data_IF_397008573803
#
_entry.id   IF_397008573803
#
_cell.length_a   1.000
_cell.length_b   1.000
_cell.length_c   1.000
_cell.angle_alpha   90.00
_cell.angle_beta   90.00
_cell.angle_gamma   90.00
#
_symmetry.space_group_name_H-M   'P 1'
#
loop_
_entity.id
_entity.type
_entity.pdbx_description
1 polymer ?
#
# COMPACT_ATOMS: atom_id res chain seq x y z
N UNK A 1 20.51 -54.77 -26.83
CA UNK A 1 19.42 -54.10 -26.99
C UNK A 1 18.65 -54.22 -25.41
N UNK A 2 18.78 -53.54 -24.67
CA UNK A 2 18.39 -51.91 -24.58
C UNK A 2 18.38 -51.32 -23.21
N UNK A 3 19.70 -50.41 -23.33
CA UNK A 3 19.66 -49.37 -22.10
C UNK A 3 18.57 -48.75 -21.85
N UNK A 4 17.78 -49.30 -20.35
CA UNK A 4 16.92 -48.32 -19.78
C UNK A 4 17.30 -47.26 -19.53
N UNK A 5 17.33 -46.15 -20.51
CA UNK A 5 17.17 -45.10 -20.12
C UNK A 5 16.67 -44.42 -18.94
N UNK A 6 17.17 -43.97 -17.81
CA UNK A 6 16.47 -43.03 -16.49
C UNK A 6 15.83 -41.95 -16.87
N UNK A 7 14.11 -42.06 -17.69
CA UNK A 7 13.55 -40.47 -17.60
C UNK A 7 13.63 -40.07 -16.28
N UNK A 8 14.62 -38.98 -16.13
CA UNK A 8 14.64 -38.28 -15.32
C UNK A 8 13.14 -37.31 -15.33
N UNK A 9 11.70 -37.49 -14.39
CA UNK A 9 10.78 -36.67 -14.06
C UNK A 9 11.28 -35.40 -13.88
N UNK A 10 10.53 -33.82 -13.85
CA UNK A 10 10.94 -33.22 -14.08
C UNK A 10 10.53 -33.15 -12.05
N UNK A 11 11.82 -32.90 -11.69
CA UNK A 11 11.53 -32.48 -10.22
C UNK A 11 10.97 -31.37 -10.01
N UNK A 12 9.64 -31.36 -8.76
CA UNK A 12 9.05 -30.11 -8.41
C UNK A 12 10.34 -28.72 -8.15
N UNK A 13 9.96 -27.63 -9.11
CA UNK A 13 10.87 -26.75 -9.06
C UNK A 13 10.51 -26.25 -7.17
N UNK A 14 11.66 -26.66 -6.53
CA UNK A 14 11.84 -26.28 -5.22
C UNK A 14 12.51 -25.04 -5.15
N UNK A 15 11.39 -23.86 -4.66
CA UNK A 15 11.75 -22.68 -3.89
C UNK A 15 13.51 -22.76 -3.27
N UNK A 16 14.18 -21.91 -4.19
CA UNK A 16 15.18 -22.13 -2.98
C UNK A 16 15.29 -21.07 -1.65
N UNK A 17 15.31 -21.67 -1.12
CA UNK A 17 15.69 -20.91 0.63
C UNK A 17 16.62 -19.71 0.55
N UNK A 18 17.48 -19.63 -0.29
CA UNK A 18 18.45 -18.57 -0.16
C UNK A 18 17.78 -17.39 -0.75
N UNK A 19 17.07 -17.65 -1.55
CA UNK A 19 16.67 -16.99 -3.31
C UNK A 19 15.78 -15.93 -2.12
N UNK A 20 14.49 -16.75 -2.02
CA UNK A 20 13.20 -16.33 -1.36
C UNK A 20 13.86 -15.72 0.23
N UNK A 21 14.77 -15.84 1.01
CA UNK A 21 15.21 -14.73 2.31
C UNK A 21 16.27 -14.03 2.05
N UNK A 22 16.50 -13.62 0.41
CA UNK A 22 17.18 -12.66 -0.10
C UNK A 22 16.15 -11.75 -0.66
N UNK A 23 15.13 -12.17 -1.09
CA UNK A 23 14.00 -11.18 -1.59
C UNK A 23 13.42 -10.63 -0.54
N UNK A 24 12.52 -11.30 0.72
CA UNK A 24 12.38 -10.91 1.41
C UNK A 24 13.01 -9.63 2.15
N UNK A 25 14.13 -9.84 2.32
CA UNK A 25 15.16 -8.87 3.23
C UNK A 25 15.44 -7.46 2.18
N UNK A 26 14.66 -8.26 0.81
CA UNK A 26 14.86 -6.83 0.01
C UNK A 26 13.77 -6.04 -0.09
N UNK A 27 12.65 -6.76 0.06
CA UNK A 27 11.84 -5.79 0.09
C UNK A 27 11.00 -5.23 1.42
N UNK A 28 11.80 -5.87 2.58
CA UNK A 28 11.65 -5.56 3.86
C UNK A 28 12.26 -4.10 4.13
N UNK A 29 13.84 -4.34 3.44
CA UNK A 29 14.82 -2.68 3.15
C UNK A 29 14.17 -1.34 2.32
N UNK A 30 13.17 -1.85 1.21
CA UNK A 30 12.54 -0.93 0.52
C UNK A 30 11.67 -0.42 1.21
N UNK A 31 10.56 -1.05 1.98
CA UNK A 31 9.42 -0.64 3.07
C UNK A 31 10.42 0.16 4.14
N UNK A 32 11.48 0.48 4.49
CA UNK A 32 12.11 0.71 5.70
C UNK A 32 12.57 2.15 5.06
N UNK A 33 12.93 2.13 4.08
CA UNK A 33 14.00 3.52 2.96
C UNK A 33 12.63 3.91 2.46
N UNK A 34 11.24 3.51 2.13
CA UNK A 34 9.89 3.99 2.11
C UNK A 34 9.72 4.87 3.09
N UNK A 35 9.70 3.97 4.85
CA UNK A 35 9.12 5.03 6.23
C UNK A 35 10.19 5.94 6.22
N UNK A 36 11.61 6.11 5.86
CA UNK A 36 12.27 6.64 6.22
C UNK A 36 12.21 8.05 5.82
N UNK A 37 11.84 7.68 4.58
CA UNK A 37 11.71 8.96 3.51
C UNK A 37 10.51 9.69 4.11
N UNK A 38 9.28 8.79 4.64
CA UNK A 38 7.98 9.35 4.79
C UNK A 38 8.61 10.35 6.31
N UNK A 39 8.96 9.66 7.25
CA UNK A 39 9.54 10.16 8.49
C UNK A 39 10.19 11.59 8.89
N UNK A 40 11.31 11.67 7.51
CA UNK A 40 12.57 12.75 7.23
C UNK A 40 11.48 14.07 6.47
N UNK A 41 10.50 13.79 5.96
CA UNK A 41 10.12 14.89 4.91
C UNK A 41 8.35 15.22 6.00
N UNK A 42 7.89 14.12 6.56
CA UNK A 42 7.03 15.19 7.60
C UNK A 42 7.17 15.72 8.49
N UNK A 43 6.20 16.88 7.98
CA UNK A 43 5.97 18.19 9.01
C UNK A 43 5.43 18.05 9.94
N UNK A 44 4.14 17.30 10.24
CA UNK A 44 3.09 16.70 11.47
C UNK A 44 3.93 16.37 12.23
N UNK A 45 3.51 17.19 13.92
CA UNK A 45 3.74 16.27 15.08
C UNK A 45 2.97 14.74 15.21
N UNK A 46 2.00 14.59 14.12
CA UNK A 46 1.66 13.35 14.19
C UNK A 46 2.86 12.34 13.33
N UNK A 47 3.39 12.91 12.31
CA UNK A 47 4.04 11.81 11.56
C UNK A 47 5.79 11.95 12.41
N UNK A 48 6.25 12.87 12.71
CA UNK A 48 7.33 13.07 13.05
C UNK A 48 8.20 12.66 14.69
N UNK A 49 6.78 13.29 15.30
CA UNK A 49 6.77 12.54 16.97
C UNK A 49 5.99 11.45 17.49
N UNK A 50 4.89 11.41 17.07
CA UNK A 50 3.92 10.12 17.22
C UNK A 50 4.39 9.29 16.18
N UNK A 51 4.46 9.00 14.76
CA UNK A 51 4.93 7.72 14.08
C UNK A 51 3.89 7.56 13.33
N UNK A 52 2.54 8.10 13.01
CA UNK A 52 1.38 7.57 13.02
C UNK A 52 1.26 7.91 11.51
N UNK A 53 1.84 6.27 10.75
CA UNK A 53 2.21 6.26 9.20
C UNK A 53 2.04 4.82 9.16
N UNK A 54 2.31 4.43 8.18
CA UNK A 54 3.19 3.32 7.70
C UNK A 54 3.16 3.27 5.91
N UNK A 55 4.41 2.53 5.83
CA UNK A 55 4.71 2.38 4.14
C UNK A 55 4.29 0.49 4.49
N UNK A 56 3.73 0.04 3.52
CA UNK A 56 3.92 -1.47 2.44
C UNK A 56 3.73 -1.65 1.17
N UNK A 57 4.22 -2.52 0.66
CA UNK A 57 4.25 -3.15 -0.25
C UNK A 57 3.35 -4.41 -0.28
N UNK A 58 2.20 -4.59 -1.70
CA UNK A 58 1.17 -5.31 -1.58
C UNK A 58 1.10 -6.01 -3.12
N UNK A 59 0.85 -7.21 -3.22
CA UNK A 59 1.54 -7.92 -4.72
C UNK A 59 0.32 -7.71 -5.54
N UNK A 60 0.22 -7.76 -7.01
CA UNK A 60 -0.70 -7.52 -8.13
C UNK A 60 -1.92 -7.87 -7.29
N UNK A 61 -1.66 -9.29 -7.16
CA UNK A 61 -3.06 -10.22 -6.81
C UNK A 61 -3.68 -9.22 -4.99
N UNK A 62 -3.08 -8.48 -4.91
CA UNK A 62 -3.65 -7.69 -3.89
C UNK A 62 -3.13 -8.13 -2.30
N UNK A 63 -2.55 -9.01 -2.02
CA UNK A 63 -1.68 -9.82 -0.91
C UNK A 63 -0.76 -8.71 -0.34
N UNK A 64 -1.24 -8.59 0.78
CA UNK A 64 0.45 -7.93 1.51
C UNK A 64 1.54 -8.70 1.70
N UNK A 65 2.54 -7.79 1.23
CA UNK A 65 3.80 -8.73 1.01
C UNK A 65 4.68 -8.32 1.99
N UNK A 66 5.24 -7.11 2.31
CA UNK A 66 6.33 -6.29 3.48
C UNK A 66 5.59 -5.41 3.74
N UNK A 67 5.34 -5.54 5.05
CA UNK A 67 4.83 -4.10 6.17
C UNK A 67 5.71 -4.13 7.10
N UNK A 68 7.32 -3.82 7.07
CA UNK A 68 8.36 -3.98 8.09
C UNK A 68 7.70 -2.46 9.23
N UNK A 69 7.82 -2.69 10.09
CA UNK A 69 7.78 -1.01 11.03
C UNK A 69 6.31 -0.33 11.07
N UNK A 70 5.47 -1.20 10.20
CA UNK A 70 4.58 -0.49 10.18
C UNK A 70 2.81 -0.78 11.19
N UNK A 71 2.56 0.47 11.91
CA UNK A 71 1.08 0.01 12.53
C UNK A 71 0.32 -1.31 11.67
N UNK A 72 0.37 -2.39 12.42
CA UNK A 72 -0.70 -3.33 11.74
C UNK A 72 -2.15 -2.71 11.73
N UNK A 73 -2.82 -2.28 12.32
CA UNK A 73 -3.76 -1.40 11.98
C UNK A 73 -3.60 -0.59 10.32
N UNK A 74 -2.98 -0.28 10.19
CA UNK A 74 -2.24 0.38 9.06
C UNK A 74 -2.59 -0.79 7.47
N UNK A 75 -1.45 -1.66 7.90
CA UNK A 75 -1.53 -2.29 6.42
C UNK A 75 -1.95 -3.46 6.33
N UNK A 76 -2.39 -3.83 7.53
CA UNK A 76 -3.91 -4.93 7.21
C UNK A 76 -4.66 -4.49 6.31
N UNK A 77 -5.22 -2.82 6.40
CA UNK A 77 -6.35 -2.56 5.25
C UNK A 77 -5.60 -2.34 3.78
N UNK A 78 -4.41 -2.39 3.44
CA UNK A 78 -3.90 -2.07 2.14
C UNK A 78 -4.26 -3.03 1.26
N UNK A 79 -4.10 -4.30 1.43
CA UNK A 79 -4.80 -5.29 0.52
C UNK A 79 -6.08 -5.28 0.14
N UNK A 80 -6.96 -4.59 0.98
CA UNK A 80 -8.41 -4.56 0.79
C UNK A 80 -8.29 -2.81 -0.23
N UNK A 81 -7.88 -1.86 0.04
CA UNK A 81 -7.70 -0.46 -0.76
C UNK A 81 -7.22 -1.25 -2.25
N UNK A 82 -5.93 -1.66 -2.53
CA UNK A 82 -5.31 -2.16 -3.85
C UNK A 82 -6.59 -2.16 -4.90
N UNK A 83 -7.23 -3.50 -4.40
CA UNK A 83 -8.61 -3.26 -5.91
C UNK A 83 -9.28 -2.18 -6.41
N UNK A 84 -8.96 -1.21 -5.33
CA UNK A 84 -10.05 0.25 -5.85
C UNK A 84 -9.00 0.69 -7.09
N UNK A 85 -7.99 0.45 -7.76
CA UNK A 85 -7.01 1.13 -8.27
C UNK A 85 -7.87 0.41 -9.78
N UNK A 86 -7.68 -1.11 -9.96
CA UNK A 86 -8.56 -1.96 -10.98
C UNK A 86 -9.86 -1.66 -11.10
N UNK A 87 -10.48 -1.39 -9.92
CA UNK A 87 -12.54 -1.06 -10.34
C UNK A 87 -12.41 -0.15 -10.52
N UNK A 88 -11.54 1.47 -10.26
CA UNK A 88 -12.15 2.43 -10.83
C UNK A 88 -11.29 3.23 -11.92
N UNK A 89 -10.33 2.61 -12.77
CA UNK A 89 -9.14 3.36 -13.28
C UNK A 89 -8.87 1.86 -14.67
N UNK A 90 -9.46 1.72 -15.18
CA UNK A 90 -8.80 0.73 -16.73
C UNK A 90 -7.57 1.39 -17.56
N UNK A 91 -7.74 2.21 -17.32
CA UNK A 91 -5.71 2.95 -17.54
C UNK A 91 -5.03 3.13 -16.78
N UNK A 92 -5.01 2.01 -15.60
CA UNK A 92 -4.00 2.43 -14.55
C UNK A 92 -2.87 2.39 -15.50
N UNK A 93 -1.21 3.12 -15.27
CA UNK A 93 -0.29 3.03 -16.15
C UNK A 93 0.80 3.29 -14.87
N UNK A 94 2.15 2.64 -15.28
CA UNK A 94 3.57 2.85 -15.00
C UNK A 94 3.42 4.69 -14.52
N UNK A 95 3.79 4.90 -13.49
CA UNK A 95 4.05 6.38 -13.08
C UNK A 95 3.09 6.95 -12.78
N UNK A 96 1.77 6.54 -12.80
CA UNK A 96 0.62 7.10 -12.21
C UNK A 96 0.47 6.88 -10.33
N UNK A 97 -0.08 7.93 -9.65
CA UNK A 97 -0.53 7.32 -8.56
C UNK A 97 -1.94 8.01 -8.05
N UNK A 98 -2.47 7.07 -6.92
CA UNK A 98 -3.68 7.25 -6.77
C UNK A 98 -3.85 7.53 -4.93
N UNK A 99 -5.01 8.93 -4.67
CA UNK A 99 -5.28 8.70 -3.12
C UNK A 99 -6.19 8.07 -2.49
N UNK A 100 -6.32 7.15 -1.56
CA UNK A 100 -7.47 6.57 -1.18
C UNK A 100 -7.81 7.02 0.22
N UNK A 101 -8.85 7.10 0.87
CA UNK A 101 -9.03 7.45 1.78
C UNK A 101 -9.94 7.02 2.58
N UNK A 102 -10.65 5.79 1.64
CA UNK A 102 -12.50 5.28 2.12
C UNK A 102 -12.21 4.45 2.82
N UNK A 103 -12.91 4.50 4.11
CA UNK A 103 -12.93 3.75 5.21
C UNK A 103 -13.98 2.05 4.61
N UNK A 104 -14.76 2.53 3.65
CA UNK A 104 -16.11 1.36 3.09
C UNK A 104 -14.90 0.58 2.01
N UNK A 105 -13.72 0.81 1.51
CA UNK A 105 -13.33 0.62 0.61
C UNK A 105 -11.39 -0.48 0.94
N UNK A 106 -11.47 -0.27 2.84
CA UNK A 106 -10.70 -1.28 3.86
C UNK A 106 -9.52 -0.13 4.39
N UNK A 107 -10.04 1.15 4.23
CA UNK A 107 -9.17 2.26 5.11
C UNK A 107 -9.67 1.95 6.40
N UNK A 108 -8.66 2.71 7.44
CA UNK A 108 -8.70 2.29 8.96
C UNK A 108 -9.97 4.09 9.27
N UNK A 109 -9.92 4.79 8.92
CA UNK A 109 -10.71 6.04 9.04
C UNK A 109 -10.29 7.10 7.99
N UNK A 110 -11.05 8.18 7.71
CA UNK A 110 -11.73 8.87 6.73
C UNK A 110 -10.00 9.63 7.02
N UNK A 111 -8.93 10.13 7.67
CA UNK A 111 -8.04 11.09 8.23
C UNK A 111 -7.02 10.58 7.98
N UNK A 112 -7.19 8.94 7.44
CA UNK A 112 -5.70 8.36 6.86
C UNK A 112 -5.43 7.97 5.21
N UNK A 113 -4.36 8.94 5.15
CA UNK A 113 -4.47 9.31 3.88
C UNK A 113 -3.43 8.47 3.41
N UNK A 114 -3.75 7.33 1.98
CA UNK A 114 -2.82 6.16 1.65
C UNK A 114 -2.56 7.12 0.15
N UNK A 115 -0.91 6.96 -0.18
CA UNK A 115 -0.63 7.06 -1.31
C UNK A 115 -1.03 5.67 -2.16
N UNK A 116 -1.04 5.25 -3.34
CA UNK A 116 -1.13 3.75 -3.94
C UNK A 116 -0.05 3.77 -5.13
N UNK A 117 0.86 3.54 -5.07
CA UNK A 117 1.17 3.43 -6.42
C UNK A 117 1.56 2.38 -6.90
N UNK A 118 0.85 1.74 -8.19
CA UNK A 118 1.29 0.64 -9.33
C UNK A 118 2.43 0.73 -9.58
N UNK A 119 2.90 -0.33 -9.54
CA UNK A 119 4.76 -0.58 -9.84
C UNK A 119 4.49 -1.91 -10.94
N UNK A 120 4.86 -1.62 -12.21
CA UNK A 120 4.81 -1.98 -13.61
C UNK A 120 6.82 -2.81 -13.62
N UNK A 121 6.63 -4.05 -14.49
CA UNK A 121 7.60 -4.14 -14.92
C UNK A 121 7.84 -4.93 -16.02
N UNK A 122 8.33 -4.15 -17.31
CA UNK A 122 8.55 -4.97 -18.25
C UNK A 122 6.63 -4.08 -18.90
N UNK A 123 6.40 -4.33 -18.76
CA UNK A 123 4.67 -3.88 -18.57
C UNK A 123 3.55 -4.32 -18.20
N UNK A 124 4.35 -5.39 -17.10
CA UNK A 124 3.49 -6.27 -16.27
C UNK A 124 3.52 -5.83 -15.11
N UNK A 125 1.82 -5.22 -14.29
CA UNK A 125 1.52 -4.89 -12.80
C UNK A 125 2.20 -6.08 -11.76
N UNK A 126 2.84 -5.70 -11.00
CA UNK A 126 3.16 -6.83 -9.75
C UNK A 126 3.37 -6.69 -8.60
N UNK A 127 3.63 -4.99 -8.16
CA UNK A 127 3.40 -4.81 -7.18
C UNK A 127 2.50 -3.61 -7.43
N UNK A 128 2.08 -2.51 -5.80
CA UNK A 128 1.51 -1.76 -5.43
C UNK A 128 2.33 -1.18 -4.21
N UNK A 129 3.15 -0.28 -3.94
CA UNK A 129 3.98 1.03 -2.99
C UNK A 129 2.69 1.52 -2.38
N UNK A 130 2.33 1.73 -1.22
CA UNK A 130 1.48 1.95 -0.48
C UNK A 130 2.35 2.54 0.62
N UNK A 131 2.03 4.21 1.03
CA UNK A 131 2.24 4.93 1.97
C UNK A 131 1.40 5.55 2.27
N UNK A 132 0.95 5.08 3.56
CA UNK A 132 -0.14 5.68 4.11
C UNK A 132 0.38 6.64 5.70
N UNK A 133 -0.33 7.82 5.83
CA UNK A 133 0.17 9.05 7.21
C UNK A 133 -1.04 9.51 7.40
N UNK A 134 -1.30 9.81 8.54
CA UNK A 134 -2.79 10.29 9.24
C UNK A 134 -2.27 11.66 9.37
N UNK A 135 -3.79 12.11 8.84
CA UNK A 135 -3.72 14.05 9.02
C UNK A 135 -4.57 14.32 10.51
N UNK A 136 -3.55 15.31 10.34
CA UNK A 136 -4.09 16.38 11.58
C UNK A 136 -5.66 16.50 11.90
N UNK A 137 -6.04 16.90 10.34
CA UNK A 137 -7.07 17.51 10.01
C UNK A 137 -7.26 16.92 8.65
N UNK A 138 -8.48 16.68 8.40
CA UNK A 138 -9.41 16.23 7.44
C UNK A 138 -10.38 17.05 6.75
N UNK A 139 -10.98 18.13 7.12
CA UNK A 139 -11.73 18.98 6.85
C UNK A 139 -12.82 18.68 7.70
N UNK A 140 -12.92 18.12 8.73
CA UNK A 140 -13.96 17.94 9.88
C UNK A 140 -14.93 19.30 10.01
N UNK A 141 -16.08 19.29 10.40
CA UNK A 141 -16.87 20.51 10.54
C UNK A 141 -16.24 21.28 12.07
N UNK A 142 -15.58 20.65 13.06
CA UNK A 142 -14.50 20.53 13.74
C UNK A 142 -13.43 20.70 13.55
N UNK A 143 -12.31 21.75 13.83
CA UNK A 143 -10.91 21.69 13.91
C UNK A 143 -9.84 20.28 14.20
N UNK A 144 -10.28 18.98 14.55
CA UNK A 144 -9.73 17.95 14.73
C UNK A 144 -9.82 16.59 14.10
N UNK A 145 -8.70 16.10 13.93
CA UNK A 145 -9.07 14.69 13.09
C UNK A 145 -10.42 13.84 13.51
N UNK A 146 -10.26 13.79 14.70
CA UNK A 146 -11.82 12.68 15.64
C UNK A 146 -12.51 13.65 16.11
N UNK A 147 -14.00 13.44 15.50
CA UNK A 147 -15.16 14.45 16.15
C UNK A 147 -15.94 12.98 16.51
N UNK A 148 -16.02 12.55 18.19
CA UNK A 148 -16.60 11.37 18.02
C UNK A 148 -17.95 11.72 18.37
N UNK A 149 -18.84 12.38 18.30
CA UNK A 149 -20.11 13.13 18.60
C UNK A 149 -20.67 13.29 16.67
N UNK A 150 -20.01 13.11 15.73
CA UNK A 150 -20.18 12.91 14.47
C UNK A 150 -21.17 12.05 14.48
N UNK A 151 -22.50 12.24 14.08
CA UNK A 151 -23.77 11.58 13.56
C UNK A 151 -23.51 10.43 12.27
N UNK A 152 -23.06 11.00 11.12
CA UNK A 152 -22.73 10.54 9.84
C UNK A 152 -21.57 10.97 9.20
N UNK A 153 -21.30 10.49 8.88
CA UNK A 153 -20.26 10.42 7.55
C UNK A 153 -19.67 11.78 6.91
N UNK A 154 -20.70 12.50 6.60
CA UNK A 154 -20.84 14.47 6.29
C UNK A 154 -20.16 14.51 6.99
N UNK A 155 -20.90 14.61 8.64
CA UNK A 155 -20.01 15.62 9.92
C UNK A 155 -18.69 14.89 9.88
N UNK A 156 -18.05 14.03 9.80
CA UNK A 156 -16.69 13.47 9.60
C UNK A 156 -15.83 13.69 8.35
N UNK A 157 -15.95 15.14 8.16
CA UNK A 157 -15.35 15.88 7.05
C UNK A 157 -15.65 15.60 5.61
N UNK A 158 -16.47 14.56 5.71
CA UNK A 158 -17.54 14.02 4.18
C UNK A 158 -16.56 14.24 2.53
N UNK A 159 -14.99 14.51 3.14
CA UNK A 159 -13.69 14.80 2.13
C UNK A 159 -13.60 12.42 1.73
N UNK A 160 -14.23 12.31 0.74
CA UNK A 160 -14.06 10.99 0.58
C UNK A 160 -13.24 10.92 -1.27
N UNK A 161 -12.40 10.26 -0.70
CA UNK A 161 -11.11 9.92 -2.06
C UNK A 161 -11.22 8.60 -2.42
N UNK A 162 -11.74 8.01 -2.86
CA UNK A 162 -12.13 7.09 -3.14
C UNK A 162 -11.16 6.22 -4.44
N UNK A 163 -9.85 6.27 -4.48
CA UNK A 163 -8.77 5.70 -5.01
C UNK A 163 -9.03 7.03 -6.41
N UNK A 164 -8.63 8.19 -6.15
CA UNK A 164 -8.69 9.59 -6.92
C UNK A 164 -7.08 9.70 -7.83
N UNK A 165 -6.92 9.28 -8.81
CA UNK A 165 -6.02 9.58 -9.65
C UNK A 165 -5.29 10.92 -9.37
N UNK A 166 -4.17 10.89 -8.97
CA UNK A 166 -3.60 12.33 -8.44
C UNK A 166 -2.48 12.64 -9.15
N UNK A 167 -1.36 11.81 -9.79
CA UNK A 167 -0.32 11.83 -10.36
C UNK A 167 -0.58 10.92 -12.41
N UNK A 168 -0.39 11.38 -12.78
CA UNK A 168 -0.27 10.17 -14.05
C UNK A 168 0.94 10.85 -15.27
N UNK A 169 1.75 9.76 -15.42
CA UNK A 169 2.92 9.27 -16.02
C UNK A 169 4.10 10.17 -15.09
N UNK A 170 4.21 10.07 -14.24
CA UNK A 170 5.32 11.06 -13.41
C UNK A 170 5.33 12.37 -13.34
N UNK A 171 4.16 12.83 -13.54
CA UNK A 171 3.74 14.63 -13.06
C UNK A 171 2.58 14.99 -12.60
#
# INVERSE_FOLDING_TARGET
MSAQNSGNMPTEDRLDPILVSVLANRFDAIVREMTNTLFRTGRSAILNTAKDFSCCIVTADHDLLSSIDGLQIHVMGAGMQTPSINRFHDDAAEGDAYLHNDPYLGNTHIADHTILVPVFVDGEYLFTACAKAHQADCGNSLPTTYMPFAKDVYEEAGLFFPCVRIQKAYR
#
